data_IF_759420437085
#
_entry.id   IF_759420437085
#
_cell.length_a   1.000
_cell.length_b   1.000
_cell.length_c   1.000
_cell.angle_alpha   90.00
_cell.angle_beta   90.00
_cell.angle_gamma   90.00
#
_symmetry.space_group_name_H-M   'P 1'
#
loop_
_entity.id
_entity.type
_entity.pdbx_description
1 polymer ?
#
# COMPACT_ATOMS: atom_id res chain seq x y z
N UNK A 1 -3.09 13.27 14.69
CA UNK A 1 -3.31 12.72 12.82
C UNK A 1 -2.33 11.47 12.38
N UNK A 2 -1.49 11.94 12.69
CA UNK A 2 0.42 11.18 12.32
C UNK A 2 -0.05 9.57 13.01
N UNK A 3 -0.32 9.90 14.34
CA UNK A 3 -0.25 8.41 15.23
C UNK A 3 -1.38 7.98 14.48
N UNK A 4 -2.47 7.97 13.94
CA UNK A 4 -3.45 7.13 13.58
C UNK A 4 -2.95 6.49 12.66
N UNK A 5 -2.32 6.93 11.82
CA UNK A 5 -1.56 6.59 10.38
C UNK A 5 -0.96 5.77 10.33
N UNK A 6 -0.15 5.80 11.61
CA UNK A 6 0.88 4.92 11.95
C UNK A 6 -0.03 3.06 12.52
N UNK A 7 -0.96 3.73 13.68
CA UNK A 7 -1.87 2.86 14.01
C UNK A 7 -2.18 1.99 12.99
N UNK A 8 -2.96 2.87 12.31
CA UNK A 8 -3.55 2.16 11.03
C UNK A 8 -2.38 1.07 10.02
N UNK A 9 -1.74 1.46 9.79
CA UNK A 9 -0.25 0.75 9.21
C UNK A 9 -0.25 -0.26 10.08
N UNK A 10 0.41 -0.30 11.38
CA UNK A 10 0.47 -1.03 12.15
C UNK A 10 -0.77 -2.21 12.51
N UNK A 11 -1.55 -1.91 12.28
CA UNK A 11 -3.07 -2.80 12.70
C UNK A 11 -3.02 -3.82 11.45
N UNK A 12 -2.58 -3.28 10.04
CA UNK A 12 -2.61 -3.83 8.79
C UNK A 12 -1.37 -4.58 8.54
N UNK A 13 -0.42 -4.87 9.56
CA UNK A 13 0.87 -5.36 9.18
C UNK A 13 0.50 -7.14 9.32
N UNK A 14 -0.08 -7.27 10.26
CA UNK A 14 0.12 -8.89 10.53
C UNK A 14 -0.92 -9.32 9.10
N UNK A 15 -1.45 -8.88 8.23
CA UNK A 15 -2.59 -9.54 7.82
C UNK A 15 -2.04 -9.61 6.01
N UNK A 16 -0.73 -8.25 6.14
CA UNK A 16 -0.45 -8.45 4.92
C UNK A 16 1.10 -9.57 4.84
N UNK A 17 1.07 -10.79 3.58
CA UNK A 17 1.76 -11.73 3.55
C UNK A 17 2.41 -11.07 2.32
N UNK A 18 4.14 -11.45 2.21
CA UNK A 18 4.66 -11.23 1.36
C UNK A 18 5.74 -10.47 1.41
N UNK A 19 6.75 -10.57 0.39
CA UNK A 19 8.35 -10.30 0.76
C UNK A 19 8.69 -8.29 -0.03
N UNK A 20 8.00 -8.79 -1.29
CA UNK A 20 8.30 -7.49 -2.04
C UNK A 20 7.23 -6.96 -1.96
N UNK A 21 7.15 -5.40 -1.11
CA UNK A 21 5.52 -4.76 -0.85
C UNK A 21 5.84 -3.68 -1.98
N UNK A 22 4.84 -2.89 -2.69
CA UNK A 22 4.91 -1.57 -3.31
C UNK A 22 3.96 -0.79 -2.58
N UNK A 23 4.29 0.20 -2.00
CA UNK A 23 3.52 1.23 -1.20
C UNK A 23 3.36 2.79 -2.51
N UNK A 24 1.66 2.31 -3.05
CA UNK A 24 1.49 3.21 -4.02
C UNK A 24 0.80 4.83 -3.90
N UNK A 25 1.35 6.09 -4.37
CA UNK A 25 0.84 7.29 -3.84
C UNK A 25 1.41 7.42 -2.30
N UNK A 26 3.05 7.37 -1.65
CA UNK A 26 3.01 6.72 -0.33
C UNK A 26 3.40 8.23 0.05
N UNK A 27 3.39 9.19 -0.38
CA UNK A 27 4.01 10.94 0.17
C UNK A 27 3.73 10.95 1.44
N UNK A 28 3.09 10.54 2.47
CA UNK A 28 3.29 10.71 3.97
C UNK A 28 4.34 9.85 4.54
N UNK A 29 4.45 8.48 3.83
CA UNK A 29 5.76 7.09 4.21
C UNK A 29 4.09 6.18 4.54
N UNK A 30 3.28 6.16 4.53
CA UNK A 30 2.34 5.45 5.50
C UNK A 30 1.14 4.85 4.20
N UNK A 31 1.17 3.05 4.44
CA UNK A 31 1.72 2.53 5.56
C UNK A 31 3.27 1.79 5.15
N UNK A 32 4.28 1.68 4.14
CA UNK A 32 5.20 1.42 3.80
C UNK A 32 6.07 1.47 5.49
N UNK A 33 6.47 2.82 5.23
CA UNK A 33 8.00 3.26 5.99
C UNK A 33 6.98 2.19 7.71
N UNK A 34 5.93 2.21 8.42
CA UNK A 34 6.06 1.15 9.55
C UNK A 34 6.22 0.22 9.19
N UNK A 35 5.69 -0.52 7.75
CA UNK A 35 5.84 -1.70 7.20
C UNK A 35 7.61 -1.88 7.50
N UNK A 36 8.16 -1.18 6.78
CA UNK A 36 9.84 -1.31 6.97
C UNK A 36 10.45 -1.62 8.13
N UNK A 37 10.25 -1.11 9.06
CA UNK A 37 10.54 -0.73 10.51
C UNK A 37 10.36 -1.90 10.70
N UNK A 38 9.03 -2.26 10.82
CA UNK A 38 8.62 -3.15 11.54
C UNK A 38 8.63 -5.35 10.91
N UNK A 39 9.08 -4.64 9.54
CA UNK A 39 9.47 -5.75 9.02
C UNK A 39 11.04 -5.94 8.27
N UNK A 40 11.86 -6.31 8.84
CA UNK A 40 13.54 -5.60 8.32
C UNK A 40 13.83 -6.75 7.03
N UNK A 41 13.05 -8.01 6.97
CA UNK A 41 13.27 -8.83 6.16
C UNK A 41 12.25 -8.63 4.42
N UNK A 42 10.99 -7.67 4.70
CA UNK A 42 10.32 -6.67 3.91
C UNK A 42 11.77 -6.23 2.65
N UNK A 43 10.97 -6.39 1.50
CA UNK A 43 11.58 -5.14 0.71
C UNK A 43 10.37 -4.23 0.33
N UNK A 44 11.02 -2.96 0.22
CA UNK A 44 9.67 -1.95 0.49
C UNK A 44 10.33 -0.76 -0.62
N UNK A 45 8.89 -0.40 -1.78
CA UNK A 45 9.59 0.84 -2.61
C UNK A 45 8.43 1.63 -2.33
N UNK A 46 8.68 2.46 -1.87
CA UNK A 46 8.01 3.59 -2.11
C UNK A 46 7.72 4.81 -3.39
N UNK A 47 6.27 4.66 -3.96
CA UNK A 47 6.13 5.11 -4.90
C UNK A 47 5.06 6.80 -4.99
N UNK A 48 5.74 7.91 -5.22
CA UNK A 48 5.24 8.60 -5.18
C UNK A 48 5.58 9.41 -6.66
N UNK A 49 4.81 10.24 -7.63
CA UNK A 49 4.85 10.93 -8.32
C UNK A 49 5.27 12.50 -8.13
N UNK A 50 5.20 12.75 -7.11
CA UNK A 50 5.53 14.15 -6.66
C UNK A 50 7.21 14.37 -5.95
N UNK A 51 7.77 15.09 -6.77
CA UNK A 51 9.40 15.04 -6.65
C UNK A 51 9.50 15.62 -5.00
N UNK A 52 9.00 16.66 -4.60
CA UNK A 52 8.71 17.34 -2.69
C UNK A 52 8.38 16.07 -1.94
N UNK A 53 7.34 15.21 -1.76
CA UNK A 53 7.46 14.21 -1.76
C UNK A 53 8.22 13.05 -1.30
N UNK A 54 8.78 12.47 -2.20
CA UNK A 54 9.80 11.69 -2.33
C UNK A 54 11.14 12.40 -2.11
N UNK A 55 11.40 13.43 -2.24
CA UNK A 55 12.86 13.95 -1.00
C UNK A 55 12.41 14.00 0.38
N UNK A 56 11.49 14.01 0.87
CA UNK A 56 10.95 14.29 1.95
C UNK A 56 10.95 12.29 2.33
N UNK A 57 10.61 12.06 1.34
CA UNK A 57 10.44 10.00 2.23
C UNK A 57 12.37 9.77 1.74
N UNK A 58 12.74 9.80 0.89
CA UNK A 58 14.36 9.51 0.78
C UNK A 58 14.94 10.38 2.33
N UNK A 59 15.18 11.63 2.90
CA UNK A 59 15.72 11.91 4.00
C UNK A 59 15.38 10.92 5.23
N UNK A 60 13.74 10.60 5.03
CA UNK A 60 13.54 10.34 5.88
C UNK A 60 13.92 8.35 6.23
N UNK A 61 13.84 7.77 5.16
CA UNK A 61 14.75 6.75 4.64
C UNK A 61 16.23 6.36 5.68
N UNK A 62 16.72 7.88 5.03
CA UNK A 62 18.23 7.61 5.47
C UNK A 62 18.00 8.05 6.67
N UNK A 63 17.42 9.31 7.11
CA UNK A 63 17.51 9.45 9.19
C UNK A 63 16.67 8.07 9.62
N UNK A 64 15.99 7.21 9.53
CA UNK A 64 15.73 6.37 10.07
C UNK A 64 16.62 4.78 9.43
N UNK A 65 17.46 5.46 8.83
CA UNK A 65 18.59 3.99 8.77
C UNK A 65 18.18 2.39 8.19
N UNK A 66 16.73 2.95 6.90
CA UNK A 66 16.00 1.65 6.41
C UNK A 66 16.52 1.32 5.30
N UNK A 67 17.62 0.22 5.61
CA UNK A 67 18.22 -0.84 4.74
C UNK A 67 17.65 -1.16 3.38
N UNK A 68 16.54 -1.28 3.86
CA UNK A 68 15.27 -2.43 2.50
C UNK A 68 13.94 -1.55 2.28
N UNK A 69 14.27 -0.49 2.48
CA UNK A 69 13.49 0.74 1.26
C UNK A 69 14.32 1.10 0.50
N UNK A 70 12.90 1.63 -1.08
CA UNK A 70 14.09 2.09 -1.78
C UNK A 70 12.40 3.32 -1.98
N UNK A 71 13.10 4.59 -2.73
CA UNK A 71 11.89 4.95 -2.91
C UNK A 71 12.13 5.93 -4.52
N UNK A 72 10.94 6.08 -5.17
CA UNK A 72 11.18 5.88 -6.22
C UNK A 72 9.71 7.28 -6.69
N UNK A 73 10.75 7.85 -7.50
CA UNK A 73 9.81 8.95 -7.66
C UNK A 73 9.59 8.93 -9.42
N UNK A 74 8.21 8.51 -9.53
CA UNK A 74 7.86 8.38 -10.82
C UNK A 74 5.92 7.98 -10.77
N UNK A 75 5.62 8.08 -12.18
CA UNK A 75 3.81 8.26 -12.16
C UNK A 75 4.19 6.56 -12.11
N UNK A 76 3.12 5.79 -11.36
CA UNK A 76 2.79 4.36 -11.59
C UNK A 76 2.79 3.87 -12.93
N UNK A 77 2.00 4.42 -13.79
CA UNK A 77 1.51 4.04 -15.44
C UNK A 77 3.45 4.19 -16.12
N UNK A 78 4.15 4.76 -15.94
CA UNK A 78 5.42 4.72 -15.99
C UNK A 78 6.25 4.15 -15.57
N UNK A 79 6.14 2.88 -14.67
CA UNK A 79 7.05 2.60 -13.42
C UNK A 79 7.39 1.03 -14.03
N UNK A 80 8.59 0.69 -14.75
CA UNK A 80 8.82 -0.79 -14.74
C UNK A 80 9.98 -1.23 -14.37
N UNK A 81 9.93 -1.95 -12.91
CA UNK A 81 10.75 -2.53 -12.47
C UNK A 81 11.46 -3.78 -12.46
N UNK A 82 12.30 -3.95 -12.43
CA UNK A 82 12.93 -4.97 -12.97
C UNK A 82 12.01 -6.44 -12.80
N UNK A 83 11.75 -6.55 -11.36
CA UNK A 83 10.48 -7.79 -10.17
C UNK A 83 9.53 -6.79 -10.08
N UNK A 84 8.41 -7.71 -10.36
CA UNK A 84 6.93 -7.40 -9.93
C UNK A 84 7.04 -7.69 -8.31
N UNK A 85 5.76 -6.78 -7.79
CA UNK A 85 5.84 -6.96 -6.06
C UNK A 85 4.65 -7.99 -5.99
N UNK A 86 5.31 -8.81 -4.96
CA UNK A 86 3.85 -9.57 -4.28
C UNK A 86 3.10 -9.13 -3.53
N UNK A 87 2.72 -7.74 -3.37
CA UNK A 87 1.66 -7.09 -2.51
C UNK A 87 1.73 -5.84 -3.09
N UNK A 88 0.97 -4.99 -3.53
CA UNK A 88 0.59 -3.78 -3.67
C UNK A 88 -0.41 -2.89 -2.78
N UNK A 89 0.24 -1.92 -2.19
CA UNK A 89 -0.74 -1.19 -0.84
C UNK A 89 -0.59 -0.01 -1.51
N UNK A 90 -1.67 0.67 -0.85
CA UNK A 90 -2.03 2.07 -0.93
C UNK A 90 -3.34 2.48 0.03
N UNK A 91 -2.90 4.14 0.56
CA UNK A 91 -3.66 4.44 0.88
C UNK A 91 -4.68 6.25 0.24
N UNK A 92 -4.15 6.28 -0.81
CA UNK A 92 -4.33 7.52 -1.72
C UNK A 92 -5.35 7.02 -2.47
N UNK A 93 -5.55 6.17 -3.10
CA UNK A 93 -6.20 5.95 -4.54
C UNK A 93 -7.69 6.31 -4.10
N UNK A 94 -8.45 6.80 -4.50
CA UNK A 94 -9.77 7.38 -4.97
C UNK A 94 -10.64 6.33 -4.61
N UNK A 95 -10.76 5.05 -5.53
CA UNK A 95 -11.12 3.62 -6.01
C UNK A 95 -10.55 2.59 -6.09
N UNK A 96 -11.09 1.63 -6.12
CA UNK A 96 -10.26 0.34 -6.38
C UNK A 96 -10.20 -0.58 -7.67
N UNK A 97 -11.00 0.42 -8.75
CA UNK A 97 -10.72 0.04 -10.08
C UNK A 97 -9.75 0.47 -10.44
N UNK A 98 -9.69 1.74 -10.60
CA UNK A 98 -8.49 2.23 -10.91
C UNK A 98 -7.14 2.05 -10.16
N UNK A 99 -7.32 1.65 -8.86
CA UNK A 99 -5.73 1.55 -7.86
C UNK A 99 -5.48 0.37 -8.92
N UNK A 100 -6.48 -0.78 -9.26
CA UNK A 100 -6.37 -2.08 -9.66
C UNK A 100 -5.93 -1.81 -11.22
N UNK A 101 -6.56 -1.30 -11.79
CA UNK A 101 -5.85 -0.94 -13.57
C UNK A 101 -4.87 -0.31 -13.17
N UNK A 102 -4.27 0.42 -12.77
CA UNK A 102 -2.99 1.36 -12.84
C UNK A 102 -1.53 0.56 -12.11
N UNK A 103 -2.18 -0.38 -11.68
CA UNK A 103 -0.88 -1.23 -10.75
C UNK A 103 -0.87 -2.47 -11.20
N UNK A 104 -1.68 -3.03 -11.96
CA UNK A 104 -1.71 -4.59 -12.48
C UNK A 104 -0.62 -5.12 -13.37
N UNK A 105 0.13 -4.11 -13.89
CA UNK A 105 1.22 -4.91 -14.82
C UNK A 105 2.43 -4.83 -13.44
N UNK A 106 2.26 -4.15 -12.10
CA UNK A 106 3.44 -4.24 -11.29
C UNK A 106 3.04 -5.49 -10.37
N UNK A 107 2.21 -6.30 -10.57
CA UNK A 107 1.96 -7.25 -9.51
C UNK A 107 2.16 -8.75 -9.86
N UNK A 108 2.90 -9.01 -9.11
CA UNK A 108 3.62 -10.89 -9.37
C UNK A 108 2.50 -11.56 -9.53
N UNK A 109 2.98 -12.68 -9.96
CA UNK A 109 2.27 -14.07 -10.21
C UNK A 109 2.14 -14.70 -8.54
N UNK A 110 0.34 -14.59 -8.46
CA UNK A 110 -0.21 -14.50 -7.10
C UNK A 110 -0.08 -13.95 -6.24
N UNK A 111 0.09 -12.73 -6.79
CA UNK A 111 0.17 -11.37 -5.50
C UNK A 111 -0.97 -10.46 -5.33
N UNK A 112 -1.19 -10.03 -4.25
CA UNK A 112 -2.30 -9.11 -3.55
C UNK A 112 -2.45 -8.16 -3.88
N UNK A 113 -3.27 -7.53 -4.38
CA UNK A 113 -3.71 -5.73 -3.25
C UNK A 113 -4.59 -6.00 -2.47
N UNK A 114 -3.58 -4.63 -1.45
CA UNK A 114 -4.07 -4.37 0.24
C UNK A 114 -4.38 -2.70 -0.03
N UNK A 115 -5.68 -2.72 0.14
CA UNK A 115 -6.04 -1.45 0.30
C UNK A 115 -6.45 -0.82 1.41
N UNK A 116 -6.41 0.27 1.88
CA UNK A 116 -6.63 0.94 2.89
C UNK A 116 -7.71 1.96 2.82
N UNK A 117 -8.95 1.44 3.23
CA UNK A 117 -10.16 2.17 3.07
C UNK A 117 -10.88 2.45 4.11
N UNK A 118 -11.63 4.30 4.32
CA UNK A 118 -12.18 4.14 5.70
C UNK A 118 -13.49 2.80 6.20
N UNK A 119 -14.41 3.51 5.29
CA UNK A 119 -16.00 3.28 4.91
C UNK A 119 -15.69 1.80 4.41
N UNK A 120 -16.64 0.48 4.33
CA UNK A 120 -16.83 -0.52 3.80
C UNK A 120 -16.95 0.03 2.12
N UNK A 121 -15.98 -0.13 1.57
CA UNK A 121 -16.62 0.36 0.20
C UNK A 121 -17.26 -0.99 -0.69
N UNK A 122 -18.49 -0.42 -0.71
CA UNK A 122 -19.41 -1.53 -1.48
C UNK A 122 -19.63 -0.71 -2.58
N UNK A 123 -19.61 0.04 -3.00
CA UNK A 123 -19.91 0.81 -4.59
C UNK A 123 -18.83 0.49 -5.19
N UNK A 124 -17.16 0.38 -4.48
CA UNK A 124 -16.48 0.47 -5.48
C UNK A 124 -15.82 -0.98 -5.58
N UNK A 125 -16.34 -2.04 -5.02
CA UNK A 125 -16.57 -3.61 -5.01
C UNK A 125 -16.95 -3.69 -6.06
N UNK A 126 -18.23 -3.03 -6.50
CA UNK A 126 -19.20 -3.96 -7.59
C UNK A 126 -18.28 -3.07 -8.68
N UNK A 127 -17.99 -1.83 -8.50
CA UNK A 127 -17.11 -1.73 -9.92
C UNK A 127 -15.77 -2.35 -10.60
N UNK A 128 -15.38 -3.54 -9.81
CA UNK A 128 -13.91 -4.21 -10.02
C UNK A 128 -14.21 -4.97 -11.14
N UNK A 129 -13.32 -5.13 -12.07
CA UNK A 129 -13.33 -6.32 -13.17
C UNK A 129 -13.53 -7.51 -12.64
N UNK A 130 -14.10 -8.00 -13.52
CA UNK A 130 -14.37 -9.73 -13.56
C UNK A 130 -13.49 -10.66 -13.01
N UNK A 131 -12.57 -10.03 -14.02
CA UNK A 131 -11.02 -10.89 -13.21
C UNK A 131 -10.23 -10.71 -12.13
N UNK A 132 -10.69 -9.58 -11.19
CA UNK A 132 -10.54 -9.45 -9.88
C UNK A 132 -11.44 -9.60 -8.84
N UNK A 133 -11.07 -10.63 -7.98
CA UNK A 133 -12.08 -10.70 -7.00
C UNK A 133 -11.37 -10.23 -5.06
N UNK A 134 -12.76 -9.86 -4.75
CA UNK A 134 -12.25 -9.66 -3.68
C UNK A 134 -12.03 -10.96 -2.68
N UNK A 135 -10.70 -10.68 -2.05
CA UNK A 135 -10.28 -12.24 -1.34
C UNK A 135 -11.03 -12.06 0.41
N UNK A 136 -10.44 -10.69 0.80
CA UNK A 136 -11.11 -10.75 2.02
C UNK A 136 -11.25 -9.07 2.48
N UNK A 137 -12.30 -8.67 3.54
CA UNK A 137 -12.25 -7.39 3.96
C UNK A 137 -12.40 -7.36 5.39
N UNK A 138 -11.51 -6.66 5.52
CA UNK A 138 -11.01 -6.79 7.47
C UNK A 138 -11.23 -5.81 8.29
N UNK A 139 -12.32 -5.35 9.10
CA UNK A 139 -12.41 -4.08 9.74
C UNK A 139 -10.81 -4.20 11.04
N UNK A 140 -10.32 -2.96 10.42
CA UNK A 140 -9.09 -2.66 11.52
C UNK A 140 -9.45 -1.83 12.77
N UNK A 141 -9.27 -2.75 14.13
CA UNK A 141 -9.32 -1.88 15.31
C UNK A 141 -7.81 -1.22 15.71
N UNK A 142 -8.39 -0.08 15.43
CA UNK A 142 -7.28 1.11 15.84
C UNK A 142 -7.57 1.76 17.56
N UNK A 143 -6.65 1.76 18.09
CA UNK A 143 -6.88 1.95 20.07
C UNK A 143 -6.62 3.42 19.74
N UNK A 144 -8.00 4.01 20.56
CA UNK A 144 -8.28 5.50 20.24
C UNK A 144 -9.09 5.90 19.28
N UNK A 145 -9.16 5.32 18.22
CA UNK A 145 -9.65 5.68 16.90
C UNK A 145 -11.39 5.22 16.98
N UNK A 146 -11.90 6.72 16.88
CA UNK A 146 -13.78 6.17 16.41
C UNK A 146 -14.32 6.32 14.94
N UNK A 147 -13.77 5.96 14.31
CA UNK A 147 -13.46 5.99 12.81
C UNK A 147 -13.43 4.71 12.34
N UNK A 148 -14.07 4.19 10.91
CA UNK A 148 -13.93 2.88 10.38
C UNK A 148 -13.18 2.98 9.71
N UNK A 149 -12.03 1.59 9.63
CA UNK A 149 -10.83 1.39 8.44
C UNK A 149 -11.07 0.00 8.58
N UNK A 150 -10.87 -0.62 7.46
CA UNK A 150 -10.49 -1.59 6.69
C UNK A 150 -9.39 -2.04 6.00
N UNK A 151 -9.18 -2.90 5.63
CA UNK A 151 -7.99 -3.38 4.58
C UNK A 151 -9.00 -4.19 4.16
N UNK A 152 -8.77 -3.92 2.32
CA UNK A 152 -9.35 -4.68 1.69
C UNK A 152 -8.43 -5.30 0.89
N UNK A 153 -8.36 -6.80 0.78
CA UNK A 153 -7.70 -7.93 -0.03
C UNK A 153 -8.18 -8.11 -0.91
N UNK A 154 -7.81 -7.88 -2.35
CA UNK A 154 -8.25 -8.43 -3.64
C UNK A 154 -7.13 -8.94 -4.57
N UNK A 155 -7.15 -9.92 -5.77
CA UNK A 155 -7.00 -10.82 -6.09
C UNK A 155 -7.01 -11.42 -7.69
N UNK A 156 -6.01 -11.38 -8.54
CA UNK A 156 -6.50 -12.33 -9.33
C UNK A 156 -7.48 -13.25 -9.72
N UNK A 157 -8.73 -13.85 -10.45
CA UNK A 157 -9.12 -14.57 -10.33
C UNK A 157 -8.42 -16.13 -10.87
#
# INVERSE_FOLDING_TARGET
MLSYHVLDSLAALPLVAGQRILDVGSGGGMPGIPFAISQPDWSLTLLDANHKKTTFLKQAVIELGLTNTEVVCERVEAFQPERKFDVITSRAFSDLAEFVRLTRHLLAEGGEWAALKGVYPDEEIAQLPEDVCVREVIELKVPGLDAERHLVKLGLR
#
